data_IF_142640330716
#
_entry.id   IF_142640330716
#
_cell.length_a   1.000
_cell.length_b   1.000
_cell.length_c   1.000
_cell.angle_alpha   90.00
_cell.angle_beta   90.00
_cell.angle_gamma   90.00
#
_symmetry.space_group_name_H-M   'P 1'
#
loop_
_entity.id
_entity.type
_entity.pdbx_description
1 polymer ?
#
# COMPACT_ATOMS: atom_id res chain seq x y z
N UNK A 1 49.57 37.28 -16.80
CA UNK A 1 48.20 37.33 -15.88
C UNK A 1 47.35 37.40 -16.10
N UNK A 2 46.15 36.25 -16.73
CA UNK A 2 45.06 36.47 -17.12
C UNK A 2 44.55 34.49 -15.86
N UNK A 3 43.62 35.03 -14.87
CA UNK A 3 42.95 33.88 -13.97
C UNK A 3 41.90 33.09 -15.23
N UNK A 4 41.90 31.97 -15.30
CA UNK A 4 40.69 31.43 -15.25
C UNK A 4 39.82 31.41 -14.25
N UNK A 5 38.62 31.53 -14.52
CA UNK A 5 37.83 31.63 -13.12
C UNK A 5 36.62 30.29 -13.73
N UNK A 6 36.73 29.79 -12.49
CA UNK A 6 35.73 28.05 -12.83
C UNK A 6 34.18 28.64 -12.89
N UNK A 7 33.33 28.19 -13.52
CA UNK A 7 32.36 27.50 -13.42
C UNK A 7 31.51 26.85 -12.36
N UNK A 8 31.39 26.92 -11.16
CA UNK A 8 30.71 26.14 -10.19
C UNK A 8 29.45 25.31 -11.09
N UNK A 9 29.17 24.40 -10.86
CA UNK A 9 27.85 23.79 -11.79
C UNK A 9 27.15 23.03 -10.02
N UNK A 10 26.15 23.56 -10.14
CA UNK A 10 25.18 23.69 -8.98
C UNK A 10 24.71 22.00 -8.64
N UNK A 11 24.31 21.94 -7.39
CA UNK A 11 23.74 20.55 -6.96
C UNK A 11 22.74 20.37 -7.77
N UNK A 12 22.46 19.30 -9.03
CA UNK A 12 21.28 19.16 -9.43
C UNK A 12 20.30 18.58 -8.29
N UNK A 13 19.19 19.09 -7.91
CA UNK A 13 18.12 18.96 -7.43
C UNK A 13 17.52 17.38 -8.03
N UNK A 14 18.01 16.29 -7.02
CA UNK A 14 17.73 15.19 -7.47
C UNK A 14 16.10 15.06 -7.56
N UNK A 15 15.50 15.34 -8.25
CA UNK A 15 14.53 14.98 -8.61
C UNK A 15 14.05 13.34 -8.81
N UNK A 16 13.17 13.38 -7.70
CA UNK A 16 12.85 11.99 -7.31
C UNK A 16 12.65 10.75 -8.41
N UNK A 17 13.17 9.68 -8.49
CA UNK A 17 12.76 8.71 -9.82
C UNK A 17 11.67 8.50 -9.87
N UNK A 18 10.91 9.29 -11.28
CA UNK A 18 9.48 8.45 -11.17
C UNK A 18 9.45 7.19 -11.19
N UNK A 19 8.54 6.76 -10.27
CA UNK A 19 8.26 5.40 -10.17
C UNK A 19 7.72 4.81 -11.17
N UNK A 20 8.14 3.01 -11.47
CA UNK A 20 8.07 2.23 -12.25
C UNK A 20 6.73 2.34 -12.39
N UNK A 21 6.02 1.40 -13.36
CA UNK A 21 4.63 1.50 -13.83
C UNK A 21 4.29 0.58 -12.90
N UNK A 22 4.78 -0.46 -12.83
CA UNK A 22 4.61 -1.75 -11.61
C UNK A 22 4.54 -1.29 -10.15
N UNK A 23 5.18 -0.03 -9.69
CA UNK A 23 5.13 0.42 -8.71
C UNK A 23 3.93 1.54 -8.73
N UNK A 24 3.93 2.49 -9.09
CA UNK A 24 2.32 2.90 -9.93
C UNK A 24 0.97 1.81 -9.53
N UNK A 25 1.03 1.12 -10.46
CA UNK A 25 -0.37 -0.21 -9.46
C UNK A 25 -0.17 -0.86 -8.83
N UNK A 26 0.86 -0.64 -7.78
CA UNK A 26 1.07 -1.52 -6.74
C UNK A 26 0.77 -0.05 -5.37
N UNK A 27 0.78 1.20 -6.03
CA UNK A 27 0.11 1.94 -5.18
C UNK A 27 -1.40 1.87 -4.82
N UNK A 28 -1.65 1.82 -6.38
CA UNK A 28 -3.21 2.03 -6.81
C UNK A 28 -4.18 0.70 -6.27
N UNK A 29 -3.40 -0.56 -6.31
CA UNK A 29 -3.80 -1.69 -5.54
C UNK A 29 -3.60 -1.55 -3.78
N UNK A 30 -2.29 -0.89 -3.26
CA UNK A 30 -2.83 -0.55 -1.81
C UNK A 30 -3.36 0.46 -1.58
N UNK A 31 -4.24 1.51 -1.92
CA UNK A 31 -5.43 1.94 -2.18
C UNK A 31 -6.76 1.40 -1.47
N UNK A 32 -6.71 0.77 -2.73
CA UNK A 32 -8.14 -0.08 -3.07
C UNK A 32 -8.31 -1.19 -1.76
N UNK A 33 -7.31 -2.01 -1.23
CA UNK A 33 -7.27 -2.12 -0.15
C UNK A 33 -7.24 -2.04 0.62
N UNK A 34 -6.69 -0.70 1.20
CA UNK A 34 -6.71 0.21 2.29
C UNK A 34 -8.46 0.22 2.20
N UNK A 35 -9.31 0.92 1.37
CA UNK A 35 -10.21 1.47 1.65
C UNK A 35 -11.66 0.22 1.69
N UNK A 36 -10.86 -1.23 1.30
CA UNK A 36 -12.12 -1.77 1.88
C UNK A 36 -11.23 -2.84 3.39
N UNK A 37 -10.38 -2.53 3.80
CA UNK A 37 -10.18 -2.62 5.17
C UNK A 37 -10.86 -2.00 5.98
N UNK A 38 -10.81 -0.84 6.21
CA UNK A 38 -11.68 0.48 6.19
C UNK A 38 -12.84 0.13 6.65
N UNK A 39 -13.54 -0.01 5.53
CA UNK A 39 -14.92 -0.31 5.77
C UNK A 39 -15.35 -1.49 6.02
N UNK A 40 -14.33 -2.20 5.85
CA UNK A 40 -14.65 -3.67 6.77
C UNK A 40 -14.62 -3.49 8.13
N UNK A 41 -13.42 -2.66 9.42
CA UNK A 41 -13.52 -2.20 10.24
C UNK A 41 -14.64 -1.75 10.73
N UNK A 42 -14.86 -0.26 10.21
CA UNK A 42 -16.36 -0.03 10.77
C UNK A 42 -17.93 -0.86 10.82
N UNK A 43 -17.90 -1.81 9.52
CA UNK A 43 -18.58 -2.58 9.61
C UNK A 43 -18.26 -3.65 11.01
N UNK A 44 -17.82 -4.49 11.24
CA UNK A 44 -17.48 -4.98 12.63
C UNK A 44 -17.54 -4.28 13.68
N UNK A 45 -17.10 -2.99 13.82
CA UNK A 45 -17.65 -2.03 15.10
C UNK A 45 -19.04 -2.33 15.15
N UNK A 46 -19.90 -1.43 13.95
CA UNK A 46 -21.10 -1.42 13.63
C UNK A 46 -21.85 -2.92 14.54
N UNK A 47 -21.49 -3.83 13.90
CA UNK A 47 -22.18 -5.32 14.49
C UNK A 47 -21.93 -5.66 15.92
N UNK A 48 -20.65 -5.11 16.37
CA UNK A 48 -20.29 -5.35 17.83
C UNK A 48 -20.94 -4.48 18.59
N UNK A 49 -21.15 -2.77 18.45
CA UNK A 49 -22.06 -2.07 18.91
C UNK A 49 -23.78 -2.56 18.75
N UNK A 50 -23.79 -3.65 17.99
CA UNK A 50 -25.59 -4.20 17.35
C UNK A 50 -26.48 -3.11 16.90
N UNK A 51 -25.50 -2.21 16.30
CA UNK A 51 -25.86 -1.34 15.44
C UNK A 51 -26.45 -2.07 13.94
N UNK A 52 -25.72 -2.61 13.67
CA UNK A 52 -25.70 -3.91 12.10
C UNK A 52 -25.90 -5.50 12.42
N UNK A 53 -27.13 -5.65 12.48
CA UNK A 53 -27.32 -7.44 11.86
C UNK A 53 -25.87 -7.72 11.28
N UNK A 54 -25.73 -9.27 12.12
CA UNK A 54 -24.56 -10.00 10.98
C UNK A 54 -25.40 -10.42 9.73
N UNK A 55 -25.88 -9.84 9.07
CA UNK A 55 -26.39 -10.32 7.72
C UNK A 55 -25.25 -11.31 6.74
N UNK A 56 -25.19 -12.74 7.05
CA UNK A 56 -24.88 -13.47 6.18
C UNK A 56 -23.13 -13.59 6.37
N UNK A 57 -22.60 -13.23 7.46
CA UNK A 57 -21.44 -12.81 7.57
C UNK A 57 -21.37 -12.61 9.61
N UNK A 58 -21.05 -14.17 10.46
CA UNK A 58 -20.91 -14.29 11.75
C UNK A 58 -19.72 -12.83 11.32
N UNK A 59 -19.56 -12.08 13.24
CA UNK A 59 -18.57 -11.34 13.43
C UNK A 59 -16.94 -12.34 13.28
N UNK A 60 -16.95 -13.20 13.90
CA UNK A 60 -16.03 -14.57 13.38
C UNK A 60 -14.93 -13.96 11.78
N UNK A 61 -16.18 -14.61 11.11
CA UNK A 61 -16.11 -14.50 9.70
C UNK A 61 -15.75 -13.18 9.48
N UNK A 62 -16.26 -12.18 9.73
CA UNK A 62 -15.86 -10.86 9.38
C UNK A 62 -14.26 -10.15 9.67
N UNK A 63 -14.30 -10.71 10.97
CA UNK A 63 -12.84 -10.61 11.47
C UNK A 63 -11.21 -11.32 10.95
N UNK A 64 -11.98 -12.75 10.57
CA UNK A 64 -10.82 -13.50 9.88
C UNK A 64 -10.80 -12.43 8.37
N UNK A 65 -11.54 -12.10 7.91
CA UNK A 65 -11.70 -11.51 7.08
C UNK A 65 -10.15 -10.02 6.87
N UNK A 66 -10.74 -9.05 8.05
CA UNK A 66 -10.04 -8.30 8.09
C UNK A 66 -8.38 -8.54 8.18
N UNK A 67 -8.12 -9.94 8.73
CA UNK A 67 -7.05 -10.17 9.02
C UNK A 67 -6.26 -10.62 7.74
N UNK A 68 -6.87 -11.59 6.93
CA UNK A 68 -6.45 -11.60 5.51
C UNK A 68 -6.21 -10.27 5.23
N UNK A 69 -6.93 -9.04 4.84
CA UNK A 69 -6.88 -7.74 4.25
C UNK A 69 -5.43 -7.09 4.77
N UNK A 70 -5.33 -7.62 6.11
CA UNK A 70 -4.00 -7.04 6.66
C UNK A 70 -2.84 -7.61 6.53
N UNK A 71 -2.98 -8.66 5.76
CA UNK A 71 -1.90 -9.25 5.23
C UNK A 71 -1.79 -8.98 3.84
N UNK A 72 -2.70 -8.70 3.46
CA UNK A 72 -2.60 -8.15 1.59
C UNK A 72 -2.25 -7.22 2.09
N UNK A 73 -2.48 -6.06 1.98
CA UNK A 73 -1.64 -4.81 2.73
C UNK A 73 -0.38 -4.41 2.80
N UNK A 74 0.01 -5.52 4.02
CA UNK A 74 1.55 -5.83 4.12
C UNK A 74 2.72 -6.04 3.31
N UNK A 75 1.76 -7.29 2.56
CA UNK A 75 2.32 -8.13 0.89
C UNK A 75 2.79 -6.56 0.28
N UNK A 76 1.07 -5.68 0.19
CA UNK A 76 0.67 -4.71 -1.06
C UNK A 76 2.49 -3.80 -0.77
N UNK A 77 2.05 -3.16 0.55
CA UNK A 77 3.23 -2.23 1.10
C UNK A 77 4.47 -2.33 0.45
N UNK A 78 5.09 -4.02 0.97
CA UNK A 78 6.35 -4.24 0.51
C UNK A 78 6.65 -3.82 -1.24
N UNK A 79 5.49 -4.52 -1.77
CA UNK A 79 5.72 -4.24 -3.59
C UNK A 79 5.44 -2.81 -3.89
N UNK A 80 4.85 -1.56 -3.29
CA UNK A 80 4.65 -0.39 -3.16
C UNK A 80 6.39 0.29 -2.84
N UNK A 81 7.13 -0.24 -1.85
CA UNK A 81 7.90 0.47 -1.32
C UNK A 81 9.48 0.05 -2.16
N UNK A 82 9.11 -0.81 -3.43
CA UNK A 82 10.12 -1.62 -4.23
C UNK A 82 11.00 -2.87 -3.36
N UNK A 83 10.55 -3.26 -2.15
CA UNK A 83 11.12 -4.27 -1.34
C UNK A 83 10.66 -5.77 -2.05
N UNK A 84 11.18 -6.58 -2.55
CA UNK A 84 10.82 -7.65 -2.89
C UNK A 84 10.45 -8.42 -2.05
N UNK A 85 8.99 -9.07 -2.27
CA UNK A 85 8.44 -10.02 -1.27
C UNK A 85 9.04 -11.02 -0.86
N UNK A 86 10.27 -11.77 -1.59
CA UNK A 86 10.40 -13.41 -1.35
C UNK A 86 9.50 -14.34 -1.80
N UNK A 87 8.43 -13.69 -2.55
CA UNK A 87 7.78 -14.57 -3.16
C UNK A 87 7.67 -15.70 -4.33
N UNK A 88 8.64 -15.98 -4.84
CA UNK A 88 9.30 -16.72 -5.75
C UNK A 88 8.59 -15.98 -7.16
N UNK A 89 8.12 -14.50 -7.45
CA UNK A 89 7.71 -14.27 -8.43
C UNK A 89 6.01 -14.82 -8.10
N UNK A 90 5.03 -15.66 -7.51
CA UNK A 90 4.01 -15.74 -7.70
C UNK A 90 2.61 -14.50 -7.33
N UNK A 91 3.79 -13.05 -7.54
CA UNK A 91 2.80 -11.53 -6.86
C UNK A 91 1.91 -11.24 -7.68
N UNK A 92 1.57 -11.86 -9.23
CA UNK A 92 1.10 -11.18 -10.43
C UNK A 92 0.03 -11.82 -10.24
N UNK A 93 -1.25 -12.88 -9.49
CA UNK A 93 -2.13 -12.65 -8.76
C UNK A 93 -2.67 -11.77 -7.92
#
# INVERSE_FOLDING_TARGET
MTSTHSPSTGAASQAAPVPSPERQDAVERLGRLQHQYDLLQLRIQRVEEGAEPEDGSSLAMLRMRLEGLRQDLDRQRRRASGQCCNCGGGCRG
#
